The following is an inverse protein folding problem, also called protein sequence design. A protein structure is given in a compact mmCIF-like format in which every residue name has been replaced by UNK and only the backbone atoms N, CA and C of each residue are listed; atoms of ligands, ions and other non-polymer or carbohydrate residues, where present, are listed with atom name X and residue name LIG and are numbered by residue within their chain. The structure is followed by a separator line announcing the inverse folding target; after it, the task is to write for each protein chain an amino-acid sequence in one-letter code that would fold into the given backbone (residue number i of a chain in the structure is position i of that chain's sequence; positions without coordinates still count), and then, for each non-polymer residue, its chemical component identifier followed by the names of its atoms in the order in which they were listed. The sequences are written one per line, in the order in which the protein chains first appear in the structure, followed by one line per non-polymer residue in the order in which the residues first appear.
data_IF_953897196146
#
_entry.id   IF_953897196146
#
_cell.length_a   1.000
_cell.length_b   1.000
_cell.length_c   1.000
_cell.angle_alpha   90.00
_cell.angle_beta   90.00
_cell.angle_gamma   90.00
#
_symmetry.space_group_name_H-M   'P 1'
#
loop_
_entity.id
_entity.type
_entity.pdbx_description
1 polymer ?
#
# COMPACT_ATOMS: atom_id res chain seq x y z
N UNK A 1 -19.08 -9.92 -26.52
CA UNK A 1 -18.31 -9.12 -26.01
C UNK A 1 -18.21 -8.13 -25.52
N UNK A 2 -19.25 -7.94 -24.20
CA UNK A 2 -19.27 -6.82 -23.86
C UNK A 2 -17.81 -6.44 -23.22
N UNK A 3 -17.14 -4.75 -23.83
CA UNK A 3 -15.89 -4.71 -22.81
C UNK A 3 -16.27 -4.32 -21.52
N UNK A 4 -16.54 -4.84 -20.43
CA UNK A 4 -17.09 -4.24 -19.00
C UNK A 4 -15.88 -3.40 -18.88
N UNK A 5 -15.98 -1.87 -18.84
CA UNK A 5 -14.95 -0.96 -18.43
C UNK A 5 -15.01 -1.10 -17.09
N UNK A 6 -14.03 -1.62 -16.27
CA UNK A 6 -14.15 -1.76 -14.71
C UNK A 6 -14.20 -0.51 -14.52
N UNK A 7 -15.58 -0.08 -13.37
CA UNK A 7 -15.44 1.14 -12.62
C UNK A 7 -14.28 1.48 -11.51
N UNK A 8 -13.97 1.99 -11.53
CA UNK A 8 -12.73 2.45 -10.63
C UNK A 8 -13.27 4.20 -9.56
N UNK A 9 -14.86 4.38 -9.87
CA UNK A 9 -14.84 5.30 -9.19
C UNK A 9 -14.63 5.42 -7.82
N UNK A 10 -14.99 4.18 -7.02
CA UNK A 10 -14.99 3.97 -5.78
C UNK A 10 -13.65 3.76 -5.23
N UNK A 11 -12.64 3.09 -6.15
CA UNK A 11 -11.03 3.58 -5.64
C UNK A 11 -10.42 4.60 -6.16
N UNK A 12 -10.94 5.40 -6.83
CA UNK A 12 -10.44 7.13 -7.16
C UNK A 12 -10.92 7.51 -5.91
N UNK A 13 -12.08 7.42 -5.21
CA UNK A 13 -12.66 8.60 -4.04
C UNK A 13 -11.86 7.71 -2.52
N UNK A 14 -11.57 6.57 -2.50
CA UNK A 14 -10.37 6.12 -1.49
C UNK A 14 -9.19 6.53 -1.74
N UNK A 15 -8.39 6.37 -2.75
CA UNK A 15 -7.03 7.27 -2.94
C UNK A 15 -7.23 8.52 -2.52
N UNK A 16 -8.33 9.31 -3.16
CA UNK A 16 -8.13 10.46 -2.81
C UNK A 16 -8.64 10.77 -0.98
N UNK A 17 -9.10 10.39 -0.39
CA UNK A 17 -9.35 10.13 1.04
C UNK A 17 -8.36 9.55 1.68
N UNK A 18 -7.59 8.77 1.27
CA UNK A 18 -6.56 8.38 2.28
C UNK A 18 -4.99 9.37 1.52
N UNK A 19 -4.77 10.06 0.60
CA UNK A 19 -4.07 11.19 0.43
C UNK A 19 -4.34 12.33 1.14
N UNK A 20 -5.54 12.71 1.91
CA UNK A 20 -6.17 14.15 2.41
C UNK A 20 -6.69 13.41 3.73
N UNK A 21 -6.91 12.53 4.34
CA UNK A 21 -7.01 11.83 5.52
C UNK A 21 -6.30 10.62 6.22
N UNK A 22 -4.92 11.38 6.30
CA UNK A 22 -4.01 9.86 6.78
C UNK A 22 -3.79 9.58 8.17
N UNK A 23 -3.91 8.43 8.66
CA UNK A 23 -4.48 7.56 9.68
C UNK A 23 -5.75 7.81 10.39
N UNK A 24 -6.60 8.61 9.68
CA UNK A 24 -8.01 8.91 10.16
C UNK A 24 -9.25 8.20 9.03
N UNK A 25 -9.02 8.14 7.92
CA UNK A 25 -9.73 7.23 7.27
C UNK A 25 -9.76 5.66 7.09
N UNK A 26 -10.42 4.90 7.33
CA UNK A 26 -10.57 3.28 7.02
C UNK A 26 -11.04 2.74 5.62
N UNK A 27 -9.95 2.29 4.61
CA UNK A 27 -10.91 1.80 3.56
C UNK A 27 -11.56 0.11 3.80
N UNK A 28 -13.08 -0.10 3.86
CA UNK A 28 -13.33 -1.36 3.70
C UNK A 28 -14.24 -1.92 2.66
N UNK A 29 -14.32 -3.05 2.11
CA UNK A 29 -14.03 -4.23 2.87
C UNK A 29 -12.40 -4.18 2.31
N UNK A 30 -11.81 -5.28 2.53
CA UNK A 30 -10.28 -5.33 2.65
C UNK A 30 -9.55 -5.10 1.41
N UNK A 31 -10.73 -6.21 0.36
CA UNK A 31 -10.64 -6.33 -0.98
C UNK A 31 -10.74 -5.43 -2.16
N UNK A 32 -11.21 -3.94 -1.05
CA UNK A 32 -11.25 -2.58 -2.00
C UNK A 32 -9.56 -2.39 -2.22
N UNK A 33 -9.23 -2.54 -1.64
CA UNK A 33 -7.55 -2.69 -1.57
C UNK A 33 -6.56 -2.98 -3.08
N UNK A 34 -7.56 -3.85 -3.84
CA UNK A 34 -6.92 -4.41 -5.08
C UNK A 34 -7.26 -3.42 -6.14
N UNK A 35 -8.89 -2.82 -5.73
CA UNK A 35 -8.70 -1.37 -7.16
C UNK A 35 -7.81 -0.49 -6.68
N UNK A 36 -7.84 0.12 -5.67
CA UNK A 36 -6.86 1.20 -4.88
C UNK A 36 -5.88 0.77 -5.52
N UNK A 37 -4.96 -0.39 -5.35
CA UNK A 37 -3.21 -0.32 -5.62
C UNK A 37 -3.49 -0.73 -7.08
N UNK A 38 -4.56 -1.31 -8.26
CA UNK A 38 -4.61 -0.82 -9.25
C UNK A 38 -4.51 0.56 -9.86
N UNK A 39 -5.38 1.40 -9.76
CA UNK A 39 -5.53 2.23 -9.83
C UNK A 39 -4.28 3.16 -9.71
N UNK A 40 -4.08 3.43 -8.33
CA UNK A 40 -2.49 3.83 -8.02
C UNK A 40 -1.60 3.48 -9.08
N UNK A 41 -1.01 1.83 -9.53
CA UNK A 41 -0.33 2.02 -10.36
C UNK A 41 -0.67 2.43 -11.82
N UNK A 42 -1.54 2.59 -12.24
CA UNK A 42 -2.04 2.99 -13.51
C UNK A 42 -1.70 4.37 -13.50
N UNK A 43 -1.92 5.57 -12.65
CA UNK A 43 -1.93 6.69 -12.18
C UNK A 43 -0.12 7.05 -11.96
N UNK A 44 0.44 6.46 -11.13
CA UNK A 44 1.77 6.01 -11.25
C UNK A 44 2.71 6.11 -12.00
N UNK A 45 2.22 5.29 -13.14
CA UNK A 45 2.77 5.19 -14.83
C UNK A 45 4.54 4.30 -14.50
N UNK A 46 4.96 4.54 -15.25
CA UNK A 46 6.41 3.74 -15.03
C UNK A 46 6.93 3.68 -14.15
N UNK A 47 7.20 4.70 -12.98
CA UNK A 47 7.43 5.03 -11.24
C UNK A 47 6.36 3.80 -10.90
N UNK A 48 5.52 3.19 -10.80
CA UNK A 48 4.48 2.48 -9.97
C UNK A 48 4.98 0.83 -10.75
N UNK A 49 5.80 0.55 -11.82
CA UNK A 49 6.37 -0.64 -12.65
C UNK A 49 6.79 -1.51 -11.64
N UNK A 50 7.94 -0.91 -10.84
CA UNK A 50 8.79 -1.35 -10.16
C UNK A 50 8.10 -1.68 -8.91
N UNK A 51 7.36 -0.88 -7.82
CA UNK A 51 6.68 -1.14 -6.81
C UNK A 51 5.63 -2.35 -6.67
N UNK A 52 5.31 -2.35 -8.12
CA UNK A 52 4.26 -3.15 -8.32
C UNK A 52 4.79 -4.41 -8.09
N UNK A 53 5.82 -4.61 -9.16
CA UNK A 53 6.44 -5.93 -9.08
C UNK A 53 6.70 -6.72 -7.80
N UNK A 54 7.86 -5.55 -7.00
CA UNK A 54 7.86 -5.90 -5.59
C UNK A 54 7.07 -6.55 -4.74
N UNK A 55 5.49 -5.76 -5.07
CA UNK A 55 4.51 -5.70 -3.99
C UNK A 55 3.94 -7.38 -4.53
N UNK A 56 3.40 -7.90 -5.86
CA UNK A 56 2.77 -9.16 -5.90
C UNK A 56 3.75 -9.82 -5.64
N UNK A 57 4.67 -10.37 -4.82
CA UNK A 57 5.33 -11.51 -4.27
C UNK A 57 4.37 -11.61 -3.13
N UNK A 58 4.09 -10.32 -2.30
CA UNK A 58 3.31 -10.32 -0.82
C UNK A 58 2.10 -10.36 -0.85
N UNK A 59 1.67 -10.79 0.11
CA UNK A 59 -0.02 -10.88 0.26
C UNK A 59 -0.77 -9.50 0.48
N UNK A 60 -2.30 -9.50 0.26
CA UNK A 60 -2.58 -8.39 0.49
C UNK A 60 -1.91 -7.27 1.27
N UNK A 61 -2.43 -7.55 2.47
CA UNK A 61 -2.24 -7.03 3.82
C UNK A 61 -1.09 -6.61 3.54
N UNK A 62 0.14 -7.49 3.36
CA UNK A 62 1.93 -6.69 3.01
C UNK A 62 1.57 -5.36 2.06
N UNK A 63 1.06 -6.18 0.91
CA UNK A 63 0.98 -4.87 -0.06
C UNK A 63 0.14 -3.07 0.32
N UNK A 64 -0.66 -3.64 1.52
CA UNK A 64 -1.37 -2.33 2.05
C UNK A 64 -0.50 -1.68 2.86
N UNK A 65 0.19 -1.96 3.30
CA UNK A 65 1.07 -1.84 4.46
C UNK A 65 2.34 -0.85 3.19
N UNK A 66 2.98 -1.80 2.46
CA UNK A 66 3.56 -1.02 1.83
C UNK A 66 2.97 0.46 0.87
N UNK A 67 1.98 0.26 0.21
CA UNK A 67 0.98 1.02 -0.60
C UNK A 67 1.16 2.79 0.91
N UNK A 68 0.57 2.34 2.18
CA UNK A 68 0.65 3.29 2.81
C UNK A 68 1.84 4.11 2.81
N UNK A 69 2.93 3.17 3.01
CA UNK A 69 4.60 3.71 3.63
C UNK A 69 4.76 4.81 2.11
N UNK A 70 4.34 4.26 0.84
CA UNK A 70 4.92 4.99 -0.15
C UNK A 70 3.72 5.74 -0.69
N UNK A 71 2.43 6.50 0.16
CA UNK A 71 1.59 7.81 0.08
C UNK A 71 2.04 8.46 1.42
N UNK A 72 3.46 7.77 1.71
CA UNK A 72 4.30 8.88 2.98
C UNK A 72 3.89 8.88 4.44
N UNK A 73 2.98 7.75 4.85
CA UNK A 73 2.15 7.19 5.66
C UNK A 73 3.39 7.33 7.21
N UNK A 74 3.81 7.47 7.86
CA UNK A 74 3.83 6.73 9.53
C UNK A 74 3.72 5.68 10.08
N UNK A 75 4.69 4.68 10.77
CA UNK A 75 4.07 3.76 11.09
C UNK A 75 2.79 4.11 12.27
N UNK A 76 2.54 4.95 12.65
CA UNK A 76 1.25 4.97 13.48
C UNK A 76 0.25 5.21 12.75
N UNK A 77 0.08 6.29 11.91
CA UNK A 77 -0.97 6.15 10.69
C UNK A 77 -1.46 4.98 10.18
N UNK A 78 -0.07 4.19 9.40
CA UNK A 78 -0.45 2.88 9.12
C UNK A 78 -1.03 2.09 10.08
N UNK A 79 -0.89 1.96 11.21
CA UNK A 79 -1.53 1.28 12.47
C UNK A 79 -2.69 1.61 12.48
N UNK A 80 -3.07 3.05 12.90
CA UNK A 80 -4.61 3.05 12.74
C UNK A 80 -5.89 2.93 11.24
N UNK A 81 -4.75 3.00 10.12
CA UNK A 81 -5.92 3.03 9.05
C UNK A 81 -5.87 1.41 8.71
N UNK A 82 -5.31 0.30 9.37
CA UNK A 82 -5.38 -0.99 8.94
C UNK A 82 -5.93 -1.39 10.30
N UNK A 83 -6.15 -0.92 11.52
CA UNK A 83 -6.34 -1.22 12.94
C UNK A 83 -5.50 -2.87 13.08
N UNK A 84 -4.36 -2.14 13.21
CA UNK A 84 -3.41 -3.12 14.10
C UNK A 84 -2.87 -2.42 14.95
N UNK A 85 -1.82 -2.79 15.72
CA UNK A 85 -0.62 -2.14 17.02
C UNK A 85 0.29 -1.50 16.15
N UNK A 86 0.82 -0.40 16.35
CA UNK A 86 2.54 0.07 15.91
C UNK A 86 3.61 -0.70 15.81
N UNK A 87 3.36 -1.65 17.06
CA UNK A 87 4.45 -2.82 17.24
C UNK A 87 3.82 -4.04 16.18
N UNK A 88 2.78 -4.28 15.96
CA UNK A 88 2.55 -5.35 14.97
C UNK A 88 2.61 -4.90 13.65
N UNK A 89 2.99 -3.49 13.48
CA UNK A 89 3.05 -2.55 12.26
C UNK A 89 4.59 -2.84 11.88
N UNK A 90 5.74 -3.13 13.04
CA UNK A 90 6.93 -2.95 13.26
C UNK A 90 7.37 -4.19 12.38
N UNK A 91 6.56 -5.55 13.01
CA UNK A 91 7.00 -7.34 13.54
C UNK A 91 6.36 -7.09 11.65
N UNK A 92 5.23 -6.38 11.30
CA UNK A 92 4.52 -7.07 9.82
C UNK A 92 6.22 -6.28 8.69
N UNK A 93 6.82 -5.26 8.97
CA UNK A 93 7.46 -4.74 8.40
C UNK A 93 8.88 -5.46 7.90
N UNK A 94 9.32 -5.83 9.39
CA UNK A 94 10.33 -7.23 9.37
C UNK A 94 9.93 -8.38 8.62
N UNK A 95 9.10 -8.68 8.60
CA UNK A 95 8.46 -9.81 7.64
C UNK A 95 8.85 -9.59 6.11
N UNK A 96 8.03 -8.34 6.01
CA UNK A 96 8.18 -7.72 4.44
C UNK A 96 9.56 -7.90 4.09
N UNK A 97 10.55 -6.97 4.44
CA UNK A 97 11.91 -6.77 4.66
C UNK A 97 12.93 -8.21 4.14
N UNK A 98 12.36 -9.38 4.91
CA UNK A 98 12.65 -10.75 4.89
C UNK A 98 12.03 -11.28 3.63
N UNK A 99 11.13 -11.23 3.73
CA UNK A 99 10.01 -11.81 2.06
C UNK A 99 10.87 -11.13 0.22
N UNK A 100 11.34 -9.91 0.81
CA UNK A 100 11.65 -8.80 -0.33
C UNK A 100 13.27 -9.13 -0.22
N UNK A 101 14.08 -9.63 0.67
CA UNK A 101 15.57 -9.49 0.55
C UNK A 101 16.12 -8.04 0.84
N UNK A 102 15.48 -7.68 1.81
CA UNK A 102 16.22 -6.43 1.69
C UNK A 102 16.81 -6.46 3.42
N UNK A 103 18.20 -5.99 3.52
CA UNK A 103 18.95 -6.21 4.03
C UNK A 103 18.51 -5.69 5.44
N UNK A 104 19.48 -6.00 6.45
CA UNK A 104 18.75 -5.53 8.17
C UNK A 104 19.02 -4.32 8.36
N UNK A 105 20.35 -3.90 7.64
CA UNK A 105 20.51 -2.24 7.52
C UNK A 105 19.55 -1.31 7.09
N UNK A 106 19.13 -1.66 6.32
CA UNK A 106 18.58 -0.60 4.60
C UNK A 106 16.83 -0.46 5.67
N UNK A 107 16.25 0.45 5.79
CA UNK A 107 14.62 0.84 6.59
C UNK A 107 13.87 0.64 5.38
N UNK A 108 12.83 -0.52 5.53
CA UNK A 108 11.23 -1.07 4.50
C UNK A 108 11.40 0.72 4.33
N UNK A 109 11.45 1.76 4.90
CA UNK A 109 10.35 3.09 4.94
C UNK A 109 10.99 4.04 3.52
N UNK A 110 11.97 3.78 3.80
CA UNK A 110 13.38 4.81 2.74
C UNK A 110 13.13 3.84 1.41
N UNK A 111 13.47 2.49 1.77
CA UNK A 111 13.40 1.90 0.08
C UNK A 111 12.41 1.87 -0.55
N UNK A 112 10.88 1.93 0.12
CA UNK A 112 10.18 2.26 -0.45
C UNK A 112 9.22 2.94 -1.51
N UNK A 113 9.88 4.08 -0.71
CA UNK A 113 9.81 5.79 -0.77
C UNK A 113 10.94 6.17 -2.23
N UNK A 114 12.05 5.54 -2.24
CA UNK A 114 12.93 5.45 -3.32
C UNK A 114 12.52 4.63 -4.66
N UNK A 115 11.85 4.06 -4.31
CA UNK A 115 11.35 3.40 -5.34
C UNK A 115 9.92 4.11 -6.54
#
# INVERSE_FOLDING_TARGET
MENYIKDYSSALYNLACLKGMPGKYIVRPEESWIDIIEILFWLSGRSGEHLERILMILPLRERIICILIYLGYSSAEVARTICISTAGVVKAKQRIKRKIGLPTDVSLNEFITSV
#
